data_IF_349979900724
#
_entry.id   IF_349979900724
#
_cell.length_a   1.000
_cell.length_b   1.000
_cell.length_c   1.000
_cell.angle_alpha   90.00
_cell.angle_beta   90.00
_cell.angle_gamma   90.00
#
_symmetry.space_group_name_H-M   'P 1'
#
loop_
_entity.id
_entity.type
_entity.pdbx_description
1 polymer ?
#
# COMPACT_ATOMS: atom_id res chain seq x y z
N UNK A 1 6.88 19.70 -17.81
CA UNK A 1 5.87 19.18 -16.54
C UNK A 1 6.83 17.88 -16.98
N UNK A 2 7.39 16.88 -16.17
CA UNK A 2 8.41 15.86 -16.13
C UNK A 2 7.84 14.66 -16.36
N UNK A 3 8.39 13.62 -17.11
CA UNK A 3 8.26 12.64 -18.00
C UNK A 3 7.50 11.57 -16.83
N UNK A 4 8.26 11.34 -16.02
CA UNK A 4 8.17 10.38 -14.68
C UNK A 4 6.31 11.19 -13.89
N UNK A 5 6.73 12.17 -13.90
CA UNK A 5 5.30 12.58 -13.03
C UNK A 5 4.03 12.30 -13.94
N UNK A 6 4.13 12.71 -15.19
CA UNK A 6 3.07 12.36 -16.25
C UNK A 6 2.76 10.67 -16.14
N UNK A 7 3.89 10.08 -16.43
CA UNK A 7 3.65 8.59 -16.47
C UNK A 7 2.93 8.02 -15.07
N UNK A 8 3.63 8.62 -14.06
CA UNK A 8 2.86 8.10 -12.88
C UNK A 8 1.37 8.34 -12.49
N UNK A 9 0.83 9.75 -13.12
CA UNK A 9 -0.51 10.27 -13.09
C UNK A 9 -0.93 9.25 -14.09
N UNK A 10 -0.51 8.51 -15.34
CA UNK A 10 -1.13 7.76 -16.24
C UNK A 10 -1.34 6.60 -15.97
N UNK A 11 -0.56 5.92 -14.98
CA UNK A 11 -0.46 4.73 -14.45
C UNK A 11 -1.47 4.40 -13.21
N UNK A 12 -1.63 5.46 -12.69
CA UNK A 12 -2.70 5.75 -11.80
C UNK A 12 -3.83 5.83 -12.60
N UNK A 13 -4.48 6.85 -13.18
CA UNK A 13 -5.65 7.16 -13.85
C UNK A 13 -5.71 5.61 -14.52
N UNK A 14 -5.02 4.93 -14.93
CA UNK A 14 -5.52 3.79 -15.45
C UNK A 14 -5.58 2.31 -14.91
N UNK A 15 -4.70 3.01 -13.89
CA UNK A 15 -4.99 1.89 -12.92
C UNK A 15 -6.53 1.60 -11.45
N UNK A 16 -7.22 3.27 -11.86
CA UNK A 16 -8.37 3.88 -11.10
C UNK A 16 -9.23 2.68 -10.74
N UNK A 17 -9.78 1.55 -11.24
CA UNK A 17 -10.97 0.49 -10.76
C UNK A 17 -10.19 -0.32 -10.02
N UNK A 18 -9.04 -0.93 -10.35
CA UNK A 18 -8.14 -2.05 -9.45
C UNK A 18 -8.09 -1.00 -8.15
N UNK A 19 -7.39 0.35 -7.78
CA UNK A 19 -7.24 1.27 -6.80
C UNK A 19 -8.83 1.04 -5.88
N UNK A 20 -10.09 0.96 -6.25
CA UNK A 20 -11.54 1.20 -5.71
C UNK A 20 -11.92 0.07 -5.34
N UNK A 21 -11.20 -1.19 -5.89
CA UNK A 21 -11.37 -2.99 -5.78
C UNK A 21 -10.54 -3.39 -4.67
N UNK A 22 -9.15 -2.64 -4.82
CA UNK A 22 -8.73 -2.92 -3.45
C UNK A 22 -9.14 -2.56 -2.23
N UNK A 23 -9.63 -1.01 -2.55
CA UNK A 23 -9.81 -0.46 -1.13
C UNK A 23 -10.74 -0.68 -1.13
N UNK A 24 -11.68 -1.38 -1.38
CA UNK A 24 -13.07 -2.25 -0.34
C UNK A 24 -13.12 -3.46 -0.35
N UNK A 25 -12.32 -4.36 -0.89
CA UNK A 25 -11.49 -5.68 -0.18
C UNK A 25 -10.90 -5.25 1.11
N UNK A 26 -9.79 -4.17 1.13
CA UNK A 26 -9.39 -3.92 2.52
C UNK A 26 -10.43 -3.37 3.44
N UNK A 27 -11.42 -2.51 2.88
CA UNK A 27 -12.36 -2.21 3.83
C UNK A 27 -13.63 -3.30 4.60
N UNK A 28 -13.63 -4.64 3.69
CA UNK A 28 -14.20 -5.56 3.77
C UNK A 28 -13.65 -7.06 5.08
N UNK A 29 -12.29 -6.51 5.45
CA UNK A 29 -11.25 -7.36 5.76
C UNK A 29 -10.83 -6.28 7.08
N UNK A 30 -11.66 -5.86 8.24
CA UNK A 30 -11.09 -5.16 9.54
C UNK A 30 -10.51 -6.56 10.12
N UNK A 31 -9.38 -6.13 10.34
CA UNK A 31 -8.62 -6.73 11.46
C UNK A 31 -7.65 -5.82 12.68
N UNK A 32 -8.08 -6.56 13.94
CA UNK A 32 -7.42 -5.51 14.62
C UNK A 32 -5.38 -5.20 14.76
N UNK A 33 -5.55 -4.56 15.49
CA UNK A 33 -3.96 -3.88 15.93
C UNK A 33 -2.74 -4.88 16.33
N UNK A 34 -1.78 -5.01 14.73
CA UNK A 34 -1.06 -6.65 15.35
C UNK A 34 -1.59 -8.01 14.84
N UNK A 35 -2.95 -7.82 14.58
CA UNK A 35 -3.30 -9.08 13.91
C UNK A 35 -4.31 -9.30 12.41
N UNK A 36 -3.45 -8.07 11.45
CA UNK A 36 -4.12 -7.95 10.29
C UNK A 36 -3.00 -9.01 9.30
N UNK A 37 -3.51 -10.05 9.54
CA UNK A 37 -2.60 -11.41 9.19
C UNK A 37 -3.35 -11.44 7.56
N UNK A 38 -4.49 -11.14 7.38
CA UNK A 38 -4.91 -11.59 5.90
C UNK A 38 -4.67 -9.73 5.32
N UNK A 39 -5.11 -8.45 6.38
CA UNK A 39 -4.45 -7.42 5.57
C UNK A 39 -3.56 -7.23 4.53
N UNK A 40 -2.31 -7.64 5.72
CA UNK A 40 -0.47 -7.83 5.30
C UNK A 40 -0.45 -8.53 4.00
N UNK A 41 -1.32 -10.15 3.93
CA UNK A 41 -0.75 -10.89 2.44
C UNK A 41 -1.57 -10.06 1.73
N UNK A 42 -2.67 -9.46 1.37
CA UNK A 42 -3.55 -8.89 0.54
C UNK A 42 -2.32 -7.77 0.07
N UNK A 43 -2.05 -6.86 1.02
CA UNK A 43 -0.85 -5.68 0.38
C UNK A 43 0.05 -6.55 -0.28
N UNK A 44 0.83 -7.61 0.46
CA UNK A 44 2.36 -8.04 -0.16
C UNK A 44 1.88 -8.37 -1.52
N UNK A 45 0.92 -9.14 -1.19
CA UNK A 45 0.69 -10.15 -2.72
C UNK A 45 0.26 -8.57 -3.72
N UNK A 46 -0.67 -7.53 -3.65
CA UNK A 46 -0.83 -6.64 -4.47
C UNK A 46 0.54 -6.21 -5.06
N UNK A 47 1.96 -5.60 -4.29
CA UNK A 47 2.99 -5.15 -4.43
C UNK A 47 3.42 -6.20 -5.43
N UNK A 48 4.03 -7.08 -4.69
CA UNK A 48 5.04 -8.34 -5.12
C UNK A 48 4.53 -8.30 -6.63
N UNK A 49 3.12 -8.34 -7.02
CA UNK A 49 2.51 -8.55 -7.99
C UNK A 49 2.97 -7.60 -9.37
N UNK A 50 2.95 -6.06 -8.68
CA UNK A 50 3.85 -5.35 -9.10
C UNK A 50 5.24 -5.18 -9.35
N UNK A 51 6.32 -6.33 -8.91
CA UNK A 51 7.57 -6.78 -9.04
C UNK A 51 8.11 -5.34 -7.93
N UNK A 52 7.36 -5.05 -7.34
CA UNK A 52 7.75 -4.24 -5.70
C UNK A 52 8.21 -5.43 -4.88
N UNK A 53 9.22 -4.86 -4.95
CA UNK A 53 10.20 -5.98 -3.37
C UNK A 53 9.72 -5.57 -2.05
N UNK A 54 9.22 -6.45 -1.68
CA UNK A 54 8.19 -6.59 -0.08
C UNK A 54 9.20 -6.98 0.58
N UNK A 55 9.16 -7.17 1.93
CA UNK A 55 10.17 -7.17 3.28
C UNK A 55 8.57 -7.50 4.04
N UNK A 56 8.16 -8.60 4.66
CA UNK A 56 7.00 -9.00 4.85
C UNK A 56 7.53 -9.58 6.85
N UNK A 57 6.31 -9.54 7.75
CA UNK A 57 6.98 -10.08 8.70
C UNK A 57 7.76 -9.16 10.10
N UNK A 58 7.13 -8.01 9.92
CA UNK A 58 8.29 -6.99 10.58
C UNK A 58 6.69 -6.61 11.64
N UNK A 59 7.65 -6.91 12.73
CA UNK A 59 6.93 -6.55 14.13
C UNK A 59 5.87 -7.67 13.85
N UNK A 60 5.75 -8.06 13.73
CA UNK A 60 4.17 -9.01 13.47
C UNK A 60 3.83 -8.95 12.06
N UNK A 61 2.92 -8.64 11.91
CA UNK A 61 1.98 -8.20 10.28
C UNK A 61 2.72 -7.22 9.49
N UNK A 62 3.53 -6.06 10.40
CA UNK A 62 4.00 -5.23 9.11
C UNK A 62 5.14 -5.74 8.17
N UNK A 63 4.63 -4.58 6.98
CA UNK A 63 5.74 -4.71 5.63
C UNK A 63 6.15 -4.01 5.34
N UNK A 64 7.44 -3.75 4.89
CA UNK A 64 8.19 -2.52 4.06
C UNK A 64 8.45 -3.02 2.42
N UNK A 65 7.98 -1.77 1.85
CA UNK A 65 7.74 -2.23 0.30
C UNK A 65 9.52 -0.90 -0.16
N UNK A 66 9.93 -1.41 -1.46
CA UNK A 66 10.68 -0.61 -1.73
C UNK A 66 11.15 -0.23 -3.41
N UNK A 67 11.01 0.76 -3.74
CA UNK A 67 11.23 0.97 -4.99
C UNK A 67 12.56 1.69 -5.34
N UNK A 68 13.27 1.89 -6.47
CA UNK A 68 14.53 2.52 -6.78
C UNK A 68 15.71 1.85 -6.05
N UNK A 69 17.07 2.29 -6.44
CA UNK A 69 18.14 1.36 -5.99
C UNK A 69 18.29 0.84 -4.38
N UNK A 70 18.92 -0.08 -4.22
CA UNK A 70 19.55 0.09 -2.83
C UNK A 70 20.44 1.32 -2.49
N UNK A 71 20.82 1.50 -1.24
CA UNK A 71 21.70 2.71 -0.83
C UNK A 71 21.13 4.04 -1.15
N UNK A 72 20.77 3.95 -2.05
CA UNK A 72 19.72 5.74 -2.27
C UNK A 72 19.06 6.36 -1.26
N UNK A 73 19.46 7.52 -0.97
CA UNK A 73 18.22 8.05 -0.24
C UNK A 73 16.88 7.86 -0.38
N UNK A 74 15.96 7.84 0.35
CA UNK A 74 14.77 7.41 0.76
C UNK A 74 13.74 8.45 1.01
N UNK A 75 12.69 8.51 0.39
CA UNK A 75 11.42 9.31 1.33
C UNK A 75 10.51 8.01 1.41
N UNK A 76 10.34 8.01 3.11
CA UNK A 76 9.19 6.99 3.61
C UNK A 76 7.31 7.64 3.56
N UNK A 77 7.06 7.03 3.32
CA UNK A 77 5.37 7.00 2.92
C UNK A 77 4.58 5.97 4.12
N UNK A 78 4.16 6.28 5.21
CA UNK A 78 3.66 5.44 6.25
C UNK A 78 1.80 4.93 5.74
N UNK A 79 1.64 3.92 6.00
CA UNK A 79 0.03 3.82 6.17
C UNK A 79 -0.15 2.78 7.10
N UNK A 80 -1.33 2.67 8.32
CA UNK A 80 -1.18 1.68 9.20
C UNK A 80 -2.24 0.20 8.45
N UNK A 81 -2.44 -0.20 8.77
CA UNK A 81 -3.00 -1.16 8.41
C UNK A 81 -4.46 -2.21 9.25
N UNK A 82 -4.87 -1.17 10.65
CA UNK A 82 -5.47 -1.90 11.37
C UNK A 82 -6.92 -1.31 11.27
N UNK A 83 -7.52 -1.81 12.09
CA UNK A 83 -8.99 -1.59 12.07
C UNK A 83 -8.90 -1.59 13.49
N UNK A 84 -10.46 -0.80 13.93
CA UNK A 84 -10.69 -0.42 15.31
C UNK A 84 -12.08 -1.30 15.59
N UNK A 85 -12.47 -1.60 17.20
CA UNK A 85 -13.54 -2.22 17.42
C UNK A 85 -14.40 -0.86 17.60
N UNK A 86 -15.47 -1.38 16.85
CA UNK A 86 -16.65 -0.40 16.11
C UNK A 86 -18.01 -1.05 16.67
N UNK A 87 -19.18 -0.64 17.27
CA UNK A 87 -20.27 -1.00 17.45
C UNK A 87 -21.21 -0.99 16.77
N UNK A 88 -22.00 -1.87 16.43
CA UNK A 88 -22.91 -2.15 15.56
C UNK A 88 -22.29 -2.77 14.27
N UNK A 89 -20.66 -2.71 13.37
CA UNK A 89 -20.26 -3.35 12.31
C UNK A 89 -20.31 -4.87 12.67
N UNK A 90 -20.37 -5.57 11.64
CA UNK A 90 -20.46 -6.97 11.37
C UNK A 90 -19.28 -7.26 11.97
N UNK A 91 -19.05 -8.79 12.54
CA UNK A 91 -18.28 -8.78 13.67
C UNK A 91 -17.38 -7.71 14.76
N UNK A 92 -18.17 -6.91 14.96
CA UNK A 92 -17.72 -5.94 15.84
C UNK A 92 -16.44 -4.93 15.53
N UNK A 93 -15.87 -4.87 14.06
CA UNK A 93 -14.62 -4.37 13.62
C UNK A 93 -14.61 -3.58 12.62
N UNK A 94 -14.80 -2.36 12.37
CA UNK A 94 -14.24 -1.76 10.88
C UNK A 94 -13.01 -0.50 11.02
N UNK A 95 -12.68 -0.50 9.77
CA UNK A 95 -11.42 0.52 9.52
C UNK A 95 -12.78 2.28 9.72
N UNK A 96 -12.72 2.27 10.26
CA UNK A 96 -13.80 3.71 10.86
C UNK A 96 -12.85 4.75 10.92
N UNK A 97 -11.58 4.50 10.89
CA UNK A 97 -10.47 5.31 10.61
C UNK A 97 -9.73 5.58 9.69
N UNK A 98 -10.67 4.53 8.40
CA UNK A 98 -10.01 5.03 7.05
C UNK A 98 -9.03 4.68 6.78
N UNK A 99 -8.01 3.60 7.40
CA UNK A 99 -6.58 2.79 7.02
C UNK A 99 -7.12 1.86 5.99
N UNK A 100 -8.22 1.25 5.43
CA UNK A 100 -8.71 1.16 4.17
C UNK A 100 -8.26 1.80 2.96
N UNK A 101 -8.19 2.79 2.87
CA UNK A 101 -8.29 3.44 1.74
C UNK A 101 -6.87 4.29 1.66
N UNK A 102 -6.39 4.97 2.83
CA UNK A 102 -4.62 4.52 3.13
C UNK A 102 -3.92 3.98 2.41
N UNK A 103 -3.84 2.52 3.03
CA UNK A 103 -3.26 1.18 2.35
C UNK A 103 -3.56 1.18 0.76
N UNK A 104 -4.89 1.33 0.62
CA UNK A 104 -5.15 1.10 -0.87
C UNK A 104 -4.36 2.27 -1.97
N UNK A 105 -4.86 3.63 -1.28
CA UNK A 105 -3.90 4.85 -1.81
C UNK A 105 -2.25 4.56 -2.10
N UNK A 106 -1.93 4.01 -0.84
CA UNK A 106 0.02 4.05 -1.04
C UNK A 106 -0.06 2.67 -1.89
N UNK A 107 -0.73 1.75 -2.02
CA UNK A 107 -0.29 0.95 -2.98
C UNK A 107 -0.07 0.64 -4.47
N UNK A 108 -1.45 2.06 -4.53
CA UNK A 108 -1.19 2.24 -5.63
C UNK A 108 -0.23 2.92 -6.46
N UNK A 109 0.47 4.17 -5.24
CA UNK A 109 1.74 4.92 -5.49
C UNK A 109 2.75 4.12 -6.01
N UNK A 110 2.72 2.90 -4.90
CA UNK A 110 4.11 2.55 -5.33
C UNK A 110 4.04 1.70 -6.04
N UNK A 111 2.92 1.20 -6.95
CA UNK A 111 2.94 0.25 -8.53
C UNK A 111 3.04 1.29 -9.43
N UNK A 112 2.53 2.79 -9.41
CA UNK A 112 2.67 3.76 -10.10
C UNK A 112 4.08 4.11 -10.74
N UNK A 113 4.91 4.52 -9.23
CA UNK A 113 6.29 4.52 -9.62
C UNK A 113 7.12 3.23 -9.76
N UNK A 114 6.99 2.12 -9.63
CA UNK A 114 7.70 1.17 -9.83
C UNK A 114 7.09 1.07 -11.34
N UNK A 115 6.04 1.24 -12.03
CA UNK A 115 5.90 1.30 -13.23
C UNK A 115 6.78 2.18 -14.09
N UNK A 116 6.71 3.50 -13.64
CA UNK A 116 7.35 4.68 -14.35
C UNK A 116 8.58 4.86 -14.23
N UNK A 117 9.26 3.91 -13.48
CA UNK A 117 10.81 3.87 -13.16
C UNK A 117 11.11 4.91 -12.62
N UNK A 118 11.91 4.90 -11.17
CA UNK A 118 12.48 5.91 -10.52
C UNK A 118 13.81 6.13 -11.31
N UNK A 119 13.91 7.46 -10.97
CA UNK A 119 15.67 7.73 -11.40
C UNK A 119 16.95 6.87 -10.65
N UNK A 120 17.90 6.42 -10.70
CA UNK A 120 19.22 5.99 -10.40
C UNK A 120 19.77 6.34 -9.20
N UNK A 121 19.17 7.52 -8.78
CA UNK A 121 19.95 7.77 -7.32
C UNK A 121 18.57 8.38 -6.28
N UNK A 122 17.38 7.79 -6.43
CA UNK A 122 16.14 8.38 -5.67
C UNK A 122 15.40 6.89 -4.78
N UNK A 123 15.04 7.21 -4.38
CA UNK A 123 14.11 5.57 -3.35
C UNK A 123 12.74 5.86 -2.83
N UNK A 124 11.98 5.55 -3.29
CA UNK A 124 10.44 5.74 -2.19
C UNK A 124 10.56 3.95 -1.43
N UNK A 125 10.27 4.22 -0.17
CA UNK A 125 9.85 3.24 1.14
C UNK A 125 8.56 3.28 1.57
N UNK A 126 7.76 2.19 1.42
CA UNK A 126 6.38 1.93 2.25
C UNK A 126 6.71 1.28 3.48
N UNK A 127 6.11 1.88 4.27
CA UNK A 127 6.36 1.10 6.15
C UNK A 127 5.08 1.04 6.38
#
# INVERSE_FOLDING_TARGET
MNNLVNSALSALSEGRRHLYELAEKLRSTPELGFFEVNTAEMLAAELEGAGVRVIRGLALTGLRAEVGPPGAPAIALLADMDALPTQGAPGGTAHSCGHHAQMAVLAAIFKALAAAGLPDREKVRLL
#
